data_IF_001034937593
#
_entry.id   IF_001034937593
#
_cell.length_a   1.000
_cell.length_b   1.000
_cell.length_c   1.000
_cell.angle_alpha   90.00
_cell.angle_beta   90.00
_cell.angle_gamma   90.00
#
_symmetry.space_group_name_H-M   'P 1'
#
loop_
_entity.id
_entity.type
_entity.pdbx_description
1 polymer ?
#
# COMPACT_ATOMS: atom_id res chain seq x y z
N UNK A 1 -7.50 44.29 5.64
CA UNK A 1 -7.05 42.89 5.48
C UNK A 1 -7.27 41.82 6.48
N UNK A 2 -7.75 40.58 5.85
CA UNK A 2 -9.15 39.55 6.71
C UNK A 2 -7.79 39.30 7.54
N UNK A 3 -8.04 39.26 8.74
CA UNK A 3 -7.41 37.90 10.16
C UNK A 3 -6.69 36.87 9.62
N UNK A 4 -7.81 35.75 8.30
CA UNK A 4 -7.17 34.76 7.96
C UNK A 4 -6.35 34.85 6.92
N UNK A 5 -6.17 35.87 6.03
CA UNK A 5 -5.00 36.12 5.33
C UNK A 5 -3.78 36.28 6.14
N UNK A 6 -3.63 37.24 7.39
CA UNK A 6 -2.37 37.09 7.70
C UNK A 6 -2.18 35.67 8.78
N UNK A 7 -3.03 35.26 9.22
CA UNK A 7 -2.76 33.61 9.76
C UNK A 7 -2.23 33.03 8.43
N UNK A 8 -2.76 32.72 7.68
CA UNK A 8 -2.25 32.03 6.34
C UNK A 8 -1.23 32.78 5.76
N UNK A 9 -0.60 34.25 5.86
CA UNK A 9 1.11 34.46 5.62
C UNK A 9 1.96 33.89 6.78
N UNK A 10 1.49 34.04 7.95
CA UNK A 10 2.02 33.17 9.42
C UNK A 10 2.36 31.52 9.19
N UNK A 11 1.23 31.08 8.79
CA UNK A 11 1.48 29.84 8.76
C UNK A 11 2.22 29.19 7.76
N UNK A 12 2.68 30.17 6.54
CA UNK A 12 3.55 29.51 5.57
C UNK A 12 3.11 28.16 4.65
N UNK A 13 3.85 27.33 4.23
CA UNK A 13 3.41 26.55 2.97
C UNK A 13 3.06 25.34 4.22
N UNK A 14 1.99 24.92 3.55
CA UNK A 14 1.52 23.36 4.12
C UNK A 14 1.65 22.36 3.68
N UNK A 15 2.02 22.67 2.42
CA UNK A 15 2.31 21.72 1.32
C UNK A 15 3.53 20.65 1.74
N UNK A 16 3.43 19.26 1.83
CA UNK A 16 5.12 18.47 2.02
C UNK A 16 5.18 18.76 0.59
N UNK A 17 7.07 18.72 0.74
CA UNK A 17 7.95 18.41 -0.63
C UNK A 17 8.20 17.42 -0.86
N UNK A 18 8.01 16.45 -0.18
CA UNK A 18 8.00 14.87 -0.64
C UNK A 18 7.17 14.69 -1.98
N UNK A 19 7.87 14.39 -3.20
CA UNK A 19 9.46 13.10 -2.65
C UNK A 19 10.53 13.93 -2.81
N UNK A 20 10.47 15.18 -3.42
CA UNK A 20 11.17 16.10 -3.63
C UNK A 20 12.20 16.20 -2.67
N UNK A 21 12.07 16.36 -1.27
CA UNK A 21 12.47 16.48 -0.20
C UNK A 21 11.97 15.51 0.91
N UNK A 22 12.84 15.02 1.94
CA UNK A 22 12.06 13.94 3.03
C UNK A 22 11.48 14.89 3.87
N UNK A 23 10.09 13.88 4.34
CA UNK A 23 9.19 14.28 5.00
C UNK A 23 9.41 13.36 6.10
N UNK A 24 9.42 14.85 7.74
CA UNK A 24 9.34 13.61 8.73
C UNK A 24 8.43 12.91 9.51
N UNK A 25 6.99 13.30 8.52
CA UNK A 25 5.88 12.48 9.18
C UNK A 25 5.53 11.90 7.88
N UNK A 26 6.17 11.56 6.90
CA UNK A 26 6.69 10.10 6.08
C UNK A 26 7.66 8.94 6.57
N UNK A 27 8.76 9.66 7.39
CA UNK A 27 9.59 8.83 8.16
C UNK A 27 9.08 8.17 9.18
N UNK A 28 8.25 8.70 10.23
CA UNK A 28 7.89 8.14 11.23
C UNK A 28 6.33 7.87 11.35
N UNK A 29 5.69 7.53 10.08
CA UNK A 29 4.36 6.89 10.21
C UNK A 29 4.52 5.29 10.61
N UNK A 30 3.80 5.06 11.29
CA UNK A 30 3.81 3.50 11.92
C UNK A 30 3.50 2.83 10.32
N UNK A 31 4.00 1.96 9.91
CA UNK A 31 4.20 1.05 8.71
C UNK A 31 3.13 -0.20 9.36
N UNK A 32 2.90 -1.77 8.61
CA UNK A 32 2.44 -2.78 8.84
C UNK A 32 3.76 -3.84 10.22
N UNK A 33 3.17 -4.53 10.44
CA UNK A 33 4.00 -5.01 11.58
C UNK A 33 5.20 -6.22 10.74
N UNK A 34 6.06 -5.97 11.28
CA UNK A 34 7.46 -6.87 11.04
C UNK A 34 8.02 -8.02 11.90
N UNK A 35 9.03 -8.80 11.37
CA UNK A 35 9.55 -9.87 12.29
C UNK A 35 10.49 -8.63 12.39
N UNK A 36 11.81 -9.22 13.78
CA UNK A 36 12.79 -8.43 14.28
C UNK A 36 13.61 -9.11 13.77
N UNK A 37 14.76 -8.64 13.07
CA UNK A 37 15.89 -9.36 12.42
C UNK A 37 16.31 -10.43 13.70
N UNK A 38 16.89 -11.58 13.38
CA UNK A 38 17.66 -12.42 14.20
C UNK A 38 16.19 -13.14 14.98
N UNK A 39 15.16 -12.98 15.02
CA UNK A 39 13.87 -14.11 15.56
C UNK A 39 13.04 -14.93 15.30
N UNK A 40 13.49 -14.89 13.49
CA UNK A 40 13.08 -16.07 12.57
C UNK A 40 14.15 -17.22 12.48
N UNK A 41 15.44 -16.82 12.49
CA UNK A 41 16.46 -17.66 11.75
C UNK A 41 17.40 -18.09 12.98
N UNK A 42 17.38 -18.87 13.46
CA UNK A 42 18.31 -19.48 14.57
C UNK A 42 17.29 -19.40 16.35
N UNK A 43 16.28 -18.90 16.68
CA UNK A 43 15.49 -19.28 17.72
C UNK A 43 14.95 -20.66 17.35
N UNK A 44 15.56 -21.48 17.61
CA UNK A 44 15.45 -22.85 17.75
C UNK A 44 14.01 -23.38 17.19
N UNK A 45 13.44 -24.17 16.76
CA UNK A 45 12.20 -25.15 16.49
C UNK A 45 11.20 -24.69 17.67
N UNK A 46 10.24 -23.42 17.42
CA UNK A 46 9.41 -23.29 18.72
C UNK A 46 9.33 -21.79 19.37
N UNK A 47 9.93 -21.00 18.99
CA UNK A 47 10.27 -19.80 19.19
C UNK A 47 9.11 -19.05 18.67
N UNK A 48 8.65 -19.72 17.60
CA UNK A 48 7.01 -18.58 17.00
C UNK A 48 6.23 -19.73 17.66
N UNK A 49 6.20 -20.77 18.43
CA UNK A 49 4.84 -21.63 18.87
C UNK A 49 3.61 -20.84 19.16
N UNK A 50 2.62 -20.85 19.04
CA UNK A 50 1.48 -20.28 19.42
C UNK A 50 1.82 -18.42 19.09
N UNK A 51 2.67 -17.72 17.78
CA UNK A 51 2.44 -16.74 17.85
C UNK A 51 1.03 -16.23 16.64
N UNK A 52 1.29 -17.75 15.49
CA UNK A 52 -0.39 -17.33 14.72
C UNK A 52 -1.79 -17.32 15.30
N UNK A 53 -1.99 -17.82 17.18
CA UNK A 53 -2.82 -17.49 17.58
C UNK A 53 -3.20 -16.02 18.31
N UNK A 54 -2.00 -15.02 18.36
CA UNK A 54 -1.96 -13.88 18.50
C UNK A 54 -2.90 -12.70 17.45
N UNK A 55 -3.13 -13.05 16.23
CA UNK A 55 -3.19 -12.12 15.41
C UNK A 55 -4.50 -13.05 14.60
N UNK A 56 -5.38 -12.05 15.11
CA UNK A 56 -6.61 -12.29 14.59
C UNK A 56 -7.22 -12.07 13.28
N UNK A 57 -6.53 -11.54 12.43
CA UNK A 57 -6.55 -11.62 10.95
C UNK A 57 -5.74 -12.46 10.32
N UNK A 58 -5.17 -13.26 11.12
CA UNK A 58 -4.05 -15.03 10.68
C UNK A 58 -3.50 -14.19 9.65
N UNK A 59 -2.74 -13.40 9.81
CA UNK A 59 -1.32 -12.39 9.82
C UNK A 59 -0.30 -13.45 9.52
N UNK A 60 -0.07 -14.17 10.57
CA UNK A 60 0.65 -14.81 11.51
C UNK A 60 0.96 -16.07 10.92
N UNK A 61 1.79 -16.30 10.43
CA UNK A 61 2.08 -17.80 9.97
C UNK A 61 3.69 -18.72 10.36
N UNK A 62 3.66 -19.56 10.42
CA UNK A 62 5.03 -20.24 10.11
C UNK A 62 5.42 -21.20 8.82
N UNK A 63 6.58 -20.50 8.61
CA UNK A 63 7.25 -21.53 7.18
C UNK A 63 8.50 -21.90 7.83
N UNK A 64 8.63 -23.42 8.10
CA UNK A 64 9.95 -24.25 7.93
C UNK A 64 10.25 -24.05 9.53
N UNK A 65 9.78 -23.82 10.60
CA UNK A 65 10.18 -23.13 12.28
C UNK A 65 10.44 -21.90 11.92
N UNK A 66 9.99 -21.06 10.97
CA UNK A 66 10.44 -19.38 10.97
C UNK A 66 9.16 -18.85 11.10
N UNK A 67 9.20 -17.86 11.49
CA UNK A 67 7.87 -16.83 12.09
C UNK A 67 7.70 -15.77 10.99
N UNK A 68 6.59 -15.52 10.38
CA UNK A 68 6.14 -14.64 8.83
C UNK A 68 5.18 -14.31 9.41
N UNK A 69 5.27 -13.08 8.96
CA UNK A 69 3.92 -11.83 8.97
C UNK A 69 3.65 -11.40 7.18
N UNK A 70 2.63 -11.97 7.01
CA UNK A 70 1.62 -11.42 5.79
C UNK A 70 1.05 -9.99 6.26
N UNK A 71 1.99 -8.76 5.68
CA UNK A 71 1.13 -7.63 5.40
C UNK A 71 0.43 -7.08 5.23
N UNK A 72 -0.04 -7.61 3.98
CA UNK A 72 -1.33 -7.65 3.36
C UNK A 72 -2.10 -8.06 3.93
N UNK A 73 -2.41 -8.74 5.34
CA UNK A 73 -3.52 -9.19 5.99
C UNK A 73 -3.46 -8.58 7.12
N UNK A 74 -2.43 -7.65 7.91
CA UNK A 74 -2.38 -7.22 8.63
C UNK A 74 -3.19 -5.83 9.09
N UNK A 75 -4.20 -5.93 9.92
CA UNK A 75 -4.99 -4.97 10.33
C UNK A 75 -4.59 -3.92 11.14
N UNK A 76 -2.87 -3.93 11.55
CA UNK A 76 -2.34 -2.71 12.54
C UNK A 76 -2.83 -2.70 13.95
N UNK A 77 -3.47 -3.93 14.26
CA UNK A 77 -4.20 -4.05 15.66
C UNK A 77 -3.03 -4.03 16.95
N UNK A 78 -1.99 -4.14 16.32
CA UNK A 78 -0.39 -3.93 17.62
C UNK A 78 -0.44 -5.41 18.67
N UNK A 79 -1.24 -6.36 18.45
CA UNK A 79 -1.50 -7.32 19.62
C UNK A 79 -0.41 -7.65 19.87
N UNK A 80 0.14 -8.10 18.38
CA UNK A 80 1.43 -8.97 18.63
C UNK A 80 2.87 -8.59 19.04
N UNK A 81 2.79 -7.00 18.80
CA UNK A 81 3.88 -6.27 19.04
C UNK A 81 3.87 -5.81 20.61
N UNK A 82 2.83 -6.15 20.99
CA UNK A 82 2.47 -5.92 22.39
C UNK A 82 2.87 -7.07 23.58
N UNK A 83 2.02 -8.39 23.04
CA UNK A 83 2.51 -9.66 23.67
C UNK A 83 4.13 -10.36 23.47
N UNK A 84 3.91 -10.16 22.12
CA UNK A 84 5.60 -10.21 21.92
C UNK A 84 6.34 -9.58 20.92
N UNK A 85 6.99 -8.31 22.19
CA UNK A 85 7.69 -7.36 21.15
C UNK A 85 8.75 -8.08 21.09
N UNK A 86 9.44 -9.18 21.18
CA UNK A 86 10.77 -10.14 21.24
C UNK A 86 10.98 -10.51 19.44
N UNK A 87 9.24 -10.57 18.86
CA UNK A 87 9.52 -11.62 18.05
C UNK A 87 8.94 -10.37 16.88
N UNK A 88 8.00 -9.34 17.23
CA UNK A 88 7.38 -8.48 16.43
C UNK A 88 7.60 -6.68 16.27
N UNK A 89 7.64 -6.09 15.50
CA UNK A 89 7.72 -4.75 15.85
C UNK A 89 7.21 -4.02 14.60
N UNK A 90 7.05 -2.78 14.58
CA UNK A 90 6.47 -1.90 13.77
C UNK A 90 7.07 -1.44 12.89
N UNK A 91 7.06 -1.87 11.20
CA UNK A 91 7.73 -1.03 10.76
C UNK A 91 7.92 0.48 10.41
N UNK A 92 8.75 1.33 10.31
CA UNK A 92 8.70 2.53 10.42
C UNK A 92 8.84 3.54 8.77
N UNK A 93 8.18 4.26 8.60
CA UNK A 93 8.07 4.95 7.15
C UNK A 93 6.74 4.38 6.77
N UNK A 94 6.05 5.99 5.83
CA UNK A 94 4.99 5.04 4.90
C UNK A 94 5.95 5.78 3.35
N UNK A 95 7.27 4.79 2.92
CA UNK A 95 7.43 5.62 1.65
C UNK A 95 8.25 4.25 1.30
N UNK A 96 9.12 3.74 0.13
CA UNK A 96 9.41 3.13 -0.01
C UNK A 96 9.09 1.84 -0.22
N UNK A 97 9.76 0.72 0.04
CA UNK A 97 9.75 -1.35 -0.56
C UNK A 97 8.56 -1.65 0.85
N UNK A 98 8.76 -0.33 1.83
CA UNK A 98 8.08 -1.30 3.22
C UNK A 98 6.10 -1.08 2.70
N UNK A 99 5.78 0.85 2.14
CA UNK A 99 4.97 0.69 1.82
C UNK A 99 4.10 0.51 0.50
N UNK A 100 4.84 -0.21 0.12
CA UNK A 100 3.91 -0.60 -1.80
C UNK A 100 4.94 -1.71 -2.17
N UNK A 101 4.11 -3.01 -2.58
CA UNK A 101 4.71 -4.29 -2.93
C UNK A 101 4.68 -4.15 -4.46
N UNK A 102 5.22 -4.54 -5.45
CA UNK A 102 4.67 -4.96 -6.84
C UNK A 102 4.34 -6.47 -7.32
N UNK A 103 4.16 -7.20 -6.06
CA UNK A 103 3.86 -8.56 -5.54
C UNK A 103 3.36 -8.83 -4.62
N UNK A 104 2.19 -9.82 -4.58
CA UNK A 104 1.32 -10.02 -3.40
C UNK A 104 2.31 -10.96 -2.39
N UNK A 105 3.46 -11.29 -3.04
CA UNK A 105 3.57 -12.38 -2.18
C UNK A 105 5.13 -11.51 -0.91
N UNK A 106 6.14 -10.24 -1.96
CA UNK A 106 6.78 -9.37 -1.41
C UNK A 106 6.02 -9.13 0.04
N UNK A 107 4.75 -8.80 0.34
CA UNK A 107 4.09 -8.55 1.54
C UNK A 107 4.39 -9.34 2.59
N UNK A 108 4.49 -10.91 2.44
CA UNK A 108 4.92 -11.85 3.40
C UNK A 108 6.65 -11.37 4.04
N UNK A 109 6.92 -11.11 4.91
CA UNK A 109 7.80 -10.87 5.78
C UNK A 109 8.13 -11.40 6.45
N UNK A 110 9.48 -12.07 6.94
CA UNK A 110 11.08 -11.84 6.13
C UNK A 110 10.81 -12.24 5.00
N UNK A 111 11.28 -11.80 3.50
CA UNK A 111 11.04 -12.11 2.15
C UNK A 111 11.81 -13.62 2.22
N UNK A 112 11.41 -13.91 1.13
CA UNK A 112 12.37 -15.17 0.83
C UNK A 112 13.18 -15.04 -0.57
N UNK A 113 14.24 -15.50 -1.29
CA UNK A 113 14.68 -14.96 -2.19
C UNK A 113 14.02 -15.28 -3.55
N UNK A 114 13.30 -16.24 -3.83
CA UNK A 114 12.44 -16.24 -4.88
C UNK A 114 11.06 -15.03 -5.29
N UNK A 115 10.87 -14.78 -4.27
CA UNK A 115 10.41 -13.57 -4.19
C UNK A 115 11.11 -11.98 -5.10
N UNK A 116 12.00 -12.06 -4.21
CA UNK A 116 13.02 -10.89 -5.01
C UNK A 116 12.96 -11.15 -6.33
N UNK A 117 13.32 -12.07 -7.13
CA UNK A 117 13.39 -12.52 -8.71
C UNK A 117 11.83 -11.62 -9.10
N UNK A 118 11.10 -12.29 -8.60
CA UNK A 118 9.61 -12.06 -8.86
C UNK A 118 9.02 -10.57 -8.90
N UNK A 119 9.98 -9.56 -7.50
CA UNK A 119 9.53 -8.33 -7.00
C UNK A 119 10.26 -7.36 -8.96
N UNK A 120 11.58 -8.00 -9.03
CA UNK A 120 12.52 -7.66 -10.20
C UNK A 120 11.48 -7.94 -11.84
N UNK A 121 11.33 -8.68 -11.98
CA UNK A 121 10.28 -8.78 -13.18
C UNK A 121 9.57 -8.12 -13.67
N UNK A 122 8.20 -8.11 -12.03
CA UNK A 122 7.44 -7.25 -12.48
C UNK A 122 7.55 -5.74 -12.26
N UNK A 123 8.38 -5.23 -12.09
CA UNK A 123 9.40 -3.73 -12.02
C UNK A 123 9.71 -3.81 -13.21
N UNK A 124 10.60 -4.27 -13.79
CA UNK A 124 10.55 -4.43 -15.27
C UNK A 124 9.82 -4.66 -16.23
N UNK A 125 8.23 -5.27 -15.87
CA UNK A 125 7.11 -5.11 -17.02
C UNK A 125 6.06 -4.01 -16.43
N UNK A 126 6.05 -3.28 -15.51
CA UNK A 126 5.38 -2.08 -15.33
C UNK A 126 6.34 -1.01 -15.51
N UNK A 127 7.66 -0.84 -15.67
CA UNK A 127 8.83 0.18 -15.80
C UNK A 127 8.32 0.49 -17.25
N UNK A 128 8.55 -1.24 -18.32
CA UNK A 128 7.81 -1.15 -19.78
C UNK A 128 6.60 -0.66 -19.90
N UNK A 129 5.55 -0.76 -19.06
CA UNK A 129 4.22 -0.23 -19.71
C UNK A 129 4.11 1.47 -19.12
N UNK A 130 4.72 1.75 -18.00
CA UNK A 130 4.45 3.05 -17.71
C UNK A 130 5.27 4.96 -18.56
N UNK A 131 5.99 4.14 -18.72
CA UNK A 131 6.96 5.49 -19.81
C UNK A 131 6.30 6.17 -20.60
N UNK A 132 4.94 6.33 -20.86
CA UNK A 132 4.20 7.04 -21.17
C UNK A 132 3.22 7.48 -19.99
N UNK A 133 3.32 7.15 -19.01
CA UNK A 133 2.48 7.54 -18.33
C UNK A 133 2.75 9.04 -17.29
N UNK A 134 4.18 9.53 -17.93
CA UNK A 134 5.14 10.45 -17.23
C UNK A 134 4.79 11.85 -16.57
N UNK A 135 3.57 12.52 -17.53
CA UNK A 135 3.59 14.08 -17.22
C UNK A 135 2.12 14.08 -16.45
N UNK A 136 1.00 13.42 -17.17
CA UNK A 136 -0.69 13.59 -16.32
C UNK A 136 -1.07 12.41 -16.43
N UNK A 137 -1.40 12.16 -14.69
CA UNK A 137 -1.77 10.47 -14.64
C UNK A 137 -3.56 10.50 -14.20
N UNK A 138 -4.09 10.10 -14.91
CA UNK A 138 -5.78 10.31 -14.20
C UNK A 138 -6.01 8.51 -13.49
N UNK A 139 -6.29 9.13 -12.45
CA UNK A 139 -6.69 8.17 -11.34
C UNK A 139 -8.55 7.43 -11.39
N UNK A 140 -8.65 6.59 -11.40
CA UNK A 140 -9.87 6.22 -11.38
C UNK A 140 -9.89 5.04 -10.31
N UNK A 141 -10.93 5.79 -8.74
CA UNK A 141 -10.90 4.98 -7.85
C UNK A 141 -12.23 4.66 -7.79
N UNK A 142 -12.17 2.96 -7.23
CA UNK A 142 -13.21 1.93 -7.15
C UNK A 142 -13.54 1.51 -5.83
N UNK A 143 -14.24 1.56 -4.91
CA UNK A 143 -14.26 0.92 -3.64
C UNK A 143 -15.18 -0.31 -4.06
N UNK A 144 -14.43 -1.44 -3.70
CA UNK A 144 -15.06 -2.86 -3.74
C UNK A 144 -15.76 -3.50 -2.08
N UNK A 145 -16.17 -2.77 -1.51
CA UNK A 145 -16.63 -3.13 -0.36
C UNK A 145 -16.13 -2.80 1.04
N UNK A 146 -15.44 -1.30 1.28
CA UNK A 146 -14.63 -1.10 2.06
C UNK A 146 -15.42 -0.78 3.66
N UNK A 147 -15.02 -0.07 4.15
CA UNK A 147 -15.01 0.62 5.99
C UNK A 147 -15.40 1.98 5.35
N UNK A 148 -14.64 2.39 4.48
CA UNK A 148 -14.62 3.64 4.10
C UNK A 148 -13.41 4.72 4.76
N UNK A 149 -12.29 3.61 5.29
CA UNK A 149 -11.14 3.85 6.00
C UNK A 149 -9.95 4.80 4.83
N UNK A 150 -10.05 3.39 4.14
CA UNK A 150 -8.82 3.74 3.16
C UNK A 150 -9.19 4.96 2.38
N UNK A 151 -10.98 5.13 1.60
CA UNK A 151 -11.57 6.22 0.87
C UNK A 151 -10.89 7.83 1.66
N UNK A 152 -11.16 7.63 3.07
CA UNK A 152 -10.75 9.36 3.92
C UNK A 152 -9.17 9.50 3.28
N UNK A 153 -8.39 8.23 3.56
CA UNK A 153 -6.87 8.43 3.68
C UNK A 153 -6.78 8.61 1.92
N UNK A 154 -7.44 8.26 1.14
CA UNK A 154 -7.70 8.47 -0.46
C UNK A 154 -8.09 9.98 -0.85
N UNK A 155 -8.86 10.64 -0.06
CA UNK A 155 -8.92 12.15 -0.23
C UNK A 155 -8.50 13.03 0.83
N UNK A 156 -7.37 12.42 1.59
CA UNK A 156 -6.61 13.29 1.72
C UNK A 156 -5.48 13.85 0.97
N UNK A 157 -5.43 13.04 0.42
CA UNK A 157 -4.32 13.13 -0.98
C UNK A 157 -4.73 14.42 -1.65
N UNK A 158 -6.11 14.80 -1.76
CA UNK A 158 -6.45 15.84 -2.26
C UNK A 158 -6.32 17.01 -1.64
N UNK A 159 -6.20 17.15 -0.04
CA UNK A 159 -6.41 18.37 0.88
C UNK A 159 -4.53 19.19 0.48
N UNK A 160 -4.87 19.68 1.43
CA UNK A 160 -3.73 21.11 0.99
C UNK A 160 -2.19 20.11 1.39
N UNK A 161 -2.05 19.79 2.36
CA UNK A 161 -1.15 18.64 3.12
C UNK A 161 0.15 17.88 1.82
N UNK A 162 -0.77 17.17 1.38
CA UNK A 162 -0.56 16.15 0.30
C UNK A 162 -0.42 16.42 -1.32
N UNK A 163 -1.81 17.46 -1.65
CA UNK A 163 -1.60 18.18 -2.91
C UNK A 163 -1.00 17.30 -4.26
N UNK A 164 -1.74 16.02 -4.20
CA UNK A 164 -1.70 15.51 -5.32
C UNK A 164 -1.13 16.01 -6.95
N UNK A 165 -2.24 16.90 -7.06
CA UNK A 165 -2.24 17.16 -7.99
C UNK A 165 -0.64 18.20 -8.69
N UNK A 166 -0.31 18.53 -7.50
CA UNK A 166 1.22 19.38 -7.85
C UNK A 166 2.32 18.09 -8.52
N UNK A 167 1.81 16.77 -8.22
CA UNK A 167 2.30 15.48 -8.94
C UNK A 167 2.22 15.64 -10.54
N UNK A 168 0.99 16.13 -10.55
CA UNK A 168 0.20 15.81 -12.14
C UNK A 168 -0.48 14.38 -11.85
N UNK A 169 -0.87 14.08 -11.03
CA UNK A 169 -2.06 13.00 -10.67
C UNK A 169 -2.87 13.74 -10.50
N UNK A 170 -4.18 13.17 -11.18
CA UNK A 170 -5.94 13.93 -11.16
C UNK A 170 -6.55 12.68 -10.94
N UNK A 171 -7.83 12.63 -9.84
CA UNK A 171 -9.17 11.74 -10.18
C UNK A 171 -10.21 12.37 -10.89
N UNK A 172 -10.04 10.72 -11.44
CA UNK A 172 -11.17 11.08 -13.04
C UNK A 172 -12.74 10.34 -12.45
N UNK A 173 -13.90 10.17 -13.15
CA UNK A 173 -15.07 9.96 -12.88
C UNK A 173 -15.09 8.89 -13.95
N UNK A 174 -14.75 8.97 -14.95
CA UNK A 174 -14.44 8.28 -16.05
C UNK A 174 -13.55 7.16 -16.40
N UNK A 175 -13.36 5.90 -16.70
CA UNK A 175 -12.97 4.51 -16.67
C UNK A 175 -12.10 5.21 -17.84
N UNK A 176 -12.54 5.57 -18.99
CA UNK A 176 -11.96 5.60 -20.44
C UNK A 176 -11.25 6.89 -20.42
N UNK A 177 -10.53 7.64 -19.26
CA UNK A 177 -9.72 8.58 -18.90
C UNK A 177 -9.06 8.47 -17.95
N UNK A 178 -8.81 7.01 -17.68
CA UNK A 178 -7.78 6.51 -16.30
C UNK A 178 -6.69 5.85 -16.86
N UNK A 179 -5.47 6.04 -16.46
CA UNK A 179 -4.55 5.45 -16.78
C UNK A 179 -4.00 4.81 -15.77
N UNK A 180 -4.54 4.48 -13.81
CA UNK A 180 -4.55 3.93 -12.93
C UNK A 180 -5.56 3.83 -12.32
N UNK A 181 -6.07 2.29 -12.24
CA UNK A 181 -7.46 1.72 -11.17
C UNK A 181 -6.70 1.84 -9.73
N UNK A 182 -7.57 2.34 -8.89
CA UNK A 182 -6.86 2.54 -7.29
C UNK A 182 -8.23 1.60 -6.76
N UNK A 183 -7.95 0.26 -6.38
CA UNK A 183 -8.77 -0.60 -5.65
C UNK A 183 -8.70 -0.87 -4.16
N UNK A 184 -9.73 -0.25 -3.62
CA UNK A 184 -10.05 -0.60 -2.20
C UNK A 184 -11.77 -1.88 -1.89
N UNK A 185 -11.54 -1.67 -0.19
CA UNK A 185 -12.03 -2.45 0.01
C UNK A 185 -11.85 -4.63 -0.29
N UNK A 186 -12.96 -5.40 0.47
CA UNK A 186 -13.04 -6.31 1.12
C UNK A 186 -13.34 -7.66 -0.35
N UNK A 187 -13.83 -6.69 -1.48
CA UNK A 187 -13.95 -7.78 -2.74
C UNK A 187 -15.38 -8.46 -2.73
N UNK A 188 -16.52 -7.51 -2.22
CA UNK A 188 -17.97 -7.91 -2.10
C UNK A 188 -18.48 -8.53 -3.35
N UNK A 189 -19.15 -9.31 -3.21
CA UNK A 189 -19.35 -10.22 -4.50
C UNK A 189 -20.45 -9.32 -5.27
N UNK A 190 -20.99 -8.11 -4.83
CA UNK A 190 -21.69 -7.40 -5.86
C UNK A 190 -21.19 -6.20 -6.17
N UNK A 191 -19.66 -6.20 -6.33
CA UNK A 191 -18.67 -5.09 -6.48
C UNK A 191 -17.77 -6.01 -7.94
N UNK A 192 -17.79 -7.29 -7.70
CA UNK A 192 -17.00 -8.10 -9.11
C UNK A 192 -17.29 -7.59 -10.21
N UNK A 193 -18.72 -7.06 -10.71
CA UNK A 193 -19.00 -6.84 -12.10
C UNK A 193 -18.67 -6.10 -12.05
N UNK A 194 -19.21 -4.63 -11.93
CA UNK A 194 -18.55 -3.11 -11.70
C UNK A 194 -16.96 -3.06 -12.06
N UNK A 195 -16.59 -3.54 -11.07
CA UNK A 195 -15.01 -3.52 -11.02
C UNK A 195 -13.82 -4.27 -12.43
N UNK A 196 -14.63 -5.40 -12.61
CA UNK A 196 -14.22 -6.26 -13.75
C UNK A 196 -14.58 -5.11 -15.19
N UNK A 197 -15.97 -4.58 -15.30
CA UNK A 197 -16.71 -3.31 -16.21
C UNK A 197 -16.09 -1.63 -16.37
N UNK A 198 -15.30 -1.56 -15.14
CA UNK A 198 -14.71 -0.83 -15.22
C UNK A 198 -12.87 -0.62 -15.65
N UNK A 199 -12.66 -1.94 -14.69
CA UNK A 199 -10.62 -2.54 -15.25
C UNK A 199 -10.57 -2.82 -16.98
N UNK A 200 -11.80 -3.27 -17.72
CA UNK A 200 -12.08 -3.59 -19.04
C UNK A 200 -12.36 -2.01 -19.48
N UNK A 201 -13.17 -0.73 -19.76
CA UNK A 201 -13.50 0.27 -19.96
C UNK A 201 -12.14 1.11 -20.18
N UNK A 202 -10.99 1.27 -19.35
CA UNK A 202 -9.65 2.07 -19.36
C UNK A 202 -9.16 1.45 -20.41
N UNK A 203 -8.53 2.05 -21.36
CA UNK A 203 -7.53 2.14 -22.29
C UNK A 203 -5.87 1.98 -21.65
N UNK A 204 -5.47 1.28 -22.75
CA UNK A 204 -4.19 0.75 -22.54
C UNK A 204 -2.73 1.40 -22.75
N UNK A 205 -1.64 1.82 -21.84
CA UNK A 205 -1.69 1.08 -20.87
C UNK A 205 -1.95 1.72 -19.81
N UNK A 206 -2.59 0.80 -19.02
CA UNK A 206 -3.36 0.67 -17.30
C UNK A 206 -2.53 -0.11 -16.27
N UNK A 207 -3.00 0.50 -15.10
CA UNK A 207 -2.27 -0.04 -13.98
C UNK A 207 -3.44 0.08 -12.27
N UNK A 208 -3.00 -1.34 -12.16
CA UNK A 208 -4.04 -1.46 -11.41
C UNK A 208 -3.10 -1.45 -9.82
N UNK A 209 -3.26 -0.50 -8.77
CA UNK A 209 -3.15 -0.63 -7.39
C UNK A 209 -4.50 -1.06 -6.50
N UNK A 210 -3.80 -2.20 -5.58
CA UNK A 210 -4.86 -2.64 -4.75
C UNK A 210 -4.76 -2.02 -3.44
N UNK A 211 -5.31 -1.50 -3.00
CA UNK A 211 -5.42 0.22 -1.51
C UNK A 211 -5.44 -0.57 -0.08
N UNK A 212 -4.87 -1.02 1.18
CA UNK A 212 -5.69 -1.61 2.10
C UNK A 212 -5.33 -2.78 2.28
N UNK A 213 -5.35 -3.42 3.71
CA UNK A 213 -5.81 -5.02 3.70
C UNK A 213 -6.82 -5.38 2.96
N UNK A 214 -7.86 -4.87 3.24
CA UNK A 214 -9.02 -5.03 2.61
C UNK A 214 -8.73 -5.58 1.18
N UNK A 215 -8.42 -4.54 0.14
CA UNK A 215 -8.06 -4.88 -1.14
C UNK A 215 -7.06 -6.21 -1.38
N UNK A 216 -6.09 -6.08 -0.36
CA UNK A 216 -4.92 -7.30 -0.06
C UNK A 216 -5.56 -8.64 -0.21
N UNK A 217 -6.31 -8.31 0.48
CA UNK A 217 -6.35 -10.26 1.44
C UNK A 217 -8.15 -10.13 1.92
N UNK A 218 -9.06 -9.23 1.61
CA UNK A 218 -10.21 -9.03 2.35
C UNK A 218 -10.32 -8.94 3.27
N UNK A 219 -8.99 -8.54 4.49
CA UNK A 219 -9.37 -7.96 5.70
C UNK A 219 -9.40 -8.92 6.97
N UNK A 220 -9.92 -8.59 7.77
CA UNK A 220 -11.31 -8.99 8.98
C UNK A 220 -11.72 -10.28 7.97
N UNK A 221 -12.61 -10.36 7.06
CA UNK A 221 -13.55 -10.44 6.51
C UNK A 221 -13.08 -11.84 5.41
N UNK A 222 -11.25 -11.83 5.53
CA UNK A 222 -10.89 -12.86 4.38
C UNK A 222 -10.89 -14.72 4.45
N UNK A 223 -12.13 -14.88 5.57
CA UNK A 223 -12.99 -16.06 5.57
C UNK A 223 -13.93 -16.07 4.33
N UNK A 224 -14.17 -15.08 3.98
CA UNK A 224 -15.76 -14.99 3.53
C UNK A 224 -14.81 -14.15 1.79
N UNK A 225 -14.62 -12.97 1.34
CA UNK A 225 -13.92 -12.34 0.88
C UNK A 225 -12.39 -12.15 1.01
N UNK A 226 -12.00 -12.30 -0.42
CA UNK A 226 -11.16 -12.33 -0.81
C UNK A 226 -10.18 -11.23 -1.02
N UNK A 227 -10.62 -10.06 -0.84
CA UNK A 227 -9.76 -9.14 -1.63
C UNK A 227 -10.22 -8.57 -2.64
N UNK A 228 -9.47 -8.08 -3.83
CA UNK A 228 -9.52 -7.46 -5.20
C UNK A 228 -9.82 -9.40 -6.51
N UNK A 229 -10.93 -9.33 -6.70
CA UNK A 229 -11.18 -10.26 -7.26
C UNK A 229 -10.08 -10.93 -8.62
N UNK A 230 -10.25 -11.89 -8.66
CA UNK A 230 -8.78 -12.19 -9.55
C UNK A 230 -8.65 -12.33 -11.11
N UNK A 231 -9.98 -11.62 -11.44
CA UNK A 231 -10.62 -11.22 -12.70
C UNK A 231 -9.55 -9.65 -12.59
N UNK A 232 -9.38 -9.05 -12.33
CA UNK A 232 -8.28 -7.75 -12.33
C UNK A 232 -7.29 -7.79 -11.64
N UNK A 233 -5.93 -8.09 -12.75
CA UNK A 233 -4.87 -8.10 -12.32
C UNK A 233 -4.06 -7.22 -11.43
N UNK A 234 -3.61 -7.53 -10.35
CA UNK A 234 -3.08 -5.91 -9.40
C UNK A 234 -1.24 -5.97 -9.58
N UNK A 235 -1.03 -4.29 -10.07
CA UNK A 235 0.87 -3.95 -10.46
C UNK A 235 1.16 -4.00 -9.02
N UNK A 236 0.62 -3.40 -8.25
CA UNK A 236 0.81 -2.73 -6.88
C UNK A 236 0.03 -2.99 -5.84
N UNK A 237 0.78 -3.22 -4.69
CA UNK A 237 -0.18 -3.63 -3.22
C UNK A 237 0.22 -2.63 -2.25
N UNK A 238 -0.33 -2.10 -1.42
CA UNK A 238 -0.50 -1.02 -0.48
C UNK A 238 -0.74 -1.60 0.74
N UNK A 239 -0.37 -2.12 1.77
CA UNK A 239 -0.67 -2.90 2.67
C UNK A 239 -0.50 -1.64 3.67
N UNK A 240 -2.27 -1.63 4.77
CA UNK A 240 -2.60 -1.22 5.87
C UNK A 240 -4.09 -1.36 5.98
N UNK A 241 -4.35 -0.88 7.38
CA UNK A 241 -5.93 -0.61 7.75
C UNK A 241 -6.10 0.75 8.57
N UNK A 242 -6.40 1.90 7.64
CA UNK A 242 -5.83 1.99 6.30
C UNK A 242 -4.40 2.28 6.12
N UNK A 243 -3.99 2.49 4.82
CA UNK A 243 -2.42 2.49 4.63
C UNK A 243 -2.51 4.31 4.85
N UNK A 244 -1.55 4.79 5.12
CA UNK A 244 -1.23 6.32 5.15
C UNK A 244 -1.58 7.06 3.64
N UNK A 245 -1.61 8.39 3.89
CA UNK A 245 -1.57 9.18 2.07
C UNK A 245 -0.49 8.90 1.57
N UNK A 246 0.62 8.99 2.54
CA UNK A 246 2.21 8.71 2.06
C UNK A 246 2.53 7.27 1.17
N UNK A 247 2.08 6.19 1.88
CA UNK A 247 1.88 5.10 1.61
C UNK A 247 1.14 5.10 0.03
N UNK A 248 0.15 5.22 -0.16
CA UNK A 248 -0.59 5.65 -1.50
C UNK A 248 -0.04 6.61 -2.24
N UNK A 249 0.44 7.40 -2.12
CA UNK A 249 0.92 8.52 -3.03
C UNK A 249 2.26 7.86 -2.97
N UNK A 250 3.19 6.88 -2.39
CA UNK A 250 3.95 6.64 -3.13
C UNK A 250 3.87 5.20 -4.32
N UNK A 251 2.95 4.62 -3.85
CA UNK A 251 2.62 3.65 -4.57
C UNK A 251 1.92 3.92 -6.56
N UNK A 252 1.06 5.32 -5.91
CA UNK A 252 1.04 6.38 -7.16
C UNK A 252 2.58 6.80 -7.98
N UNK A 253 3.01 6.57 -7.44
CA UNK A 253 4.78 7.47 -7.88
C UNK A 253 5.44 6.40 -8.66
N UNK A 254 5.21 5.21 -8.08
CA UNK A 254 6.13 3.75 -8.24
C UNK A 254 5.19 3.07 -9.49
N UNK A 255 3.50 3.28 -9.36
CA UNK A 255 3.16 2.52 -10.45
C UNK A 255 3.34 3.35 -11.60
N UNK A 256 3.64 5.10 -11.65
CA UNK A 256 3.60 5.86 -12.38
C UNK A 256 4.88 6.18 -13.27
N UNK A 257 6.08 5.35 -12.48
CA UNK A 257 7.46 5.62 -13.08
C UNK A 257 7.96 6.97 -12.55
N UNK A 258 7.18 7.81 -11.45
CA UNK A 258 7.89 9.37 -11.23
C UNK A 258 8.27 9.12 -9.89
N UNK A 259 8.15 8.11 -9.08
CA UNK A 259 9.82 7.85 -8.33
C UNK A 259 10.45 6.62 -9.12
N UNK A 260 11.70 6.79 -9.62
CA UNK A 260 12.49 5.66 -10.11
C UNK A 260 12.30 4.71 -9.27
N UNK A 261 11.96 3.34 -9.34
CA UNK A 261 12.31 2.01 -8.69
C UNK A 261 13.93 1.73 -7.79
N UNK A 262 14.17 3.40 -7.32
CA UNK A 262 15.70 3.10 -6.60
C UNK A 262 14.91 2.08 -5.06
N UNK A 263 15.91 1.13 -4.73
CA UNK A 263 15.82 0.82 -3.57
C UNK A 263 16.71 1.66 -2.68
N UNK A 264 15.52 1.63 -1.60
CA UNK A 264 15.84 2.80 -0.67
C UNK A 264 17.02 2.71 0.16
N UNK A 265 18.24 2.80 -0.29
CA UNK A 265 19.43 2.93 0.01
C UNK A 265 19.83 4.32 -0.61
N UNK A 266 19.20 5.32 0.53
CA UNK A 266 20.58 6.56 0.85
C UNK A 266 21.26 6.20 1.36
N UNK A 267 22.72 6.08 0.88
CA UNK A 267 23.81 6.18 2.12
C UNK A 267 23.70 7.52 2.82
#
# INVERSE_FOLDING_TARGET
MSIWVLRGLRGGVATTRWPARPDPYADRWRGPVTVRAGAGAGAGAGAGAGASSLCPAGAIGDRDGAVQVDQGKCILCGRCVAERPDLFAWSAGATGSRAAALTRQALIVPEIPETGQAVEAARAALAARTTALRRSVHVRHVDAGSDGSEEWEIQALLGPVYDVHRLGIFFTASPRHADVLLVTGSGAEGMAGPLRTTYEGMPDPKVVIAVGTDAASGGLLAGRLGGVPSGVPVDVWVPGSPPSPFAILNALLIATGKLGARTGERQ
#
